data_IF_143887351920
#
_entry.id   IF_143887351920
#
_cell.length_a   1.000
_cell.length_b   1.000
_cell.length_c   1.000
_cell.angle_alpha   90.00
_cell.angle_beta   90.00
_cell.angle_gamma   90.00
#
_symmetry.space_group_name_H-M   'P 1'
#
loop_
_entity.id
_entity.type
_entity.pdbx_description
1 polymer ?
#
# COMPACT_ATOMS: atom_id res chain seq x y z
N UNK A 1 -9.66 -18.97 5.12
CA UNK A 1 -9.35 -19.39 3.35
C UNK A 1 -8.34 -18.94 2.49
N UNK A 2 -7.73 -19.46 1.83
CA UNK A 2 -6.31 -18.48 1.23
C UNK A 2 -6.11 -17.72 0.19
N UNK A 3 -5.48 -16.48 0.08
CA UNK A 3 -5.41 -15.94 -0.61
C UNK A 3 -4.22 -15.69 -1.38
N UNK A 4 -3.83 -15.55 -2.63
CA UNK A 4 -2.27 -15.06 -3.46
C UNK A 4 -2.54 -13.81 -3.56
N UNK A 5 -1.13 -13.11 -3.78
CA UNK A 5 -0.72 -12.05 -3.48
C UNK A 5 -0.84 -12.23 -5.51
N UNK A 6 -1.51 -11.09 -6.59
CA UNK A 6 -1.55 -11.00 -7.32
C UNK A 6 0.24 -10.84 -8.19
N UNK A 7 -0.06 -11.05 -9.31
CA UNK A 7 1.61 -11.09 -9.97
C UNK A 7 2.44 -10.02 -10.11
N UNK A 8 3.78 -10.48 -9.38
CA UNK A 8 4.58 -8.78 -9.40
C UNK A 8 4.26 -7.41 -8.14
N UNK A 9 3.09 -8.05 -7.73
CA UNK A 9 2.51 -7.32 -6.39
C UNK A 9 3.46 -7.92 -5.16
N UNK A 10 3.70 -7.37 -4.05
CA UNK A 10 3.96 -7.45 -2.63
C UNK A 10 3.34 -6.97 -2.06
N UNK A 11 2.33 -7.78 -1.58
CA UNK A 11 1.58 -7.71 -0.42
C UNK A 11 1.77 -7.23 1.23
N UNK A 12 1.58 -7.14 1.55
CA UNK A 12 2.33 -7.13 3.05
C UNK A 12 0.95 -7.54 4.42
N UNK A 13 0.94 -8.49 4.97
CA UNK A 13 0.48 -8.66 5.88
C UNK A 13 0.37 -7.50 7.21
N UNK A 14 -1.07 -7.23 7.33
CA UNK A 14 -1.40 -5.81 8.41
C UNK A 14 -0.52 -6.31 9.64
N UNK A 15 -0.89 -8.07 10.20
CA UNK A 15 -0.58 -7.99 11.56
C UNK A 15 0.64 -8.49 12.01
N UNK A 16 1.46 -8.80 11.40
CA UNK A 16 3.27 -9.16 10.84
C UNK A 16 3.96 -8.46 9.99
N UNK A 17 3.18 -7.37 9.35
CA UNK A 17 4.28 -6.20 8.42
C UNK A 17 5.00 -7.38 7.63
N UNK A 18 4.93 -8.30 7.28
CA UNK A 18 5.87 -9.37 6.84
C UNK A 18 4.98 -9.54 5.06
N UNK A 19 6.06 -9.20 4.19
CA UNK A 19 5.49 -9.77 2.74
C UNK A 19 5.05 -11.15 2.54
N UNK A 20 3.89 -11.43 1.81
CA UNK A 20 2.97 -12.32 1.54
C UNK A 20 3.76 -12.87 0.63
N UNK A 21 4.43 -14.39 0.91
CA UNK A 21 5.07 -15.33 -0.37
C UNK A 21 3.61 -15.74 -1.95
N UNK A 22 4.34 -15.83 -2.52
CA UNK A 22 3.55 -15.90 -3.83
C UNK A 22 2.62 -17.37 -3.30
N UNK A 23 3.14 -18.27 -3.03
CA UNK A 23 2.43 -19.30 -2.65
C UNK A 23 0.90 -18.85 -1.73
N UNK A 24 1.19 -17.49 -1.40
CA UNK A 24 -0.45 -17.15 -0.91
C UNK A 24 -0.19 -17.11 0.56
N UNK A 25 -1.24 -16.67 1.55
CA UNK A 25 -1.16 -16.48 3.06
C UNK A 25 -2.79 -17.13 2.74
N UNK A 26 -2.80 -17.94 4.32
CA UNK A 26 -3.86 -17.96 4.56
C UNK A 26 -4.08 -16.97 5.77
N UNK A 27 -5.85 -16.47 5.35
CA UNK A 27 -6.84 -15.49 6.28
C UNK A 27 -7.97 -16.05 6.66
N UNK A 28 -8.08 -15.94 7.53
CA UNK A 28 -9.70 -16.12 8.49
C UNK A 28 -10.73 -15.31 7.80
N UNK A 29 -11.45 -16.42 7.33
CA UNK A 29 -12.83 -16.17 6.56
C UNK A 29 -14.22 -16.80 7.41
N UNK A 30 -15.56 -15.92 7.05
CA UNK A 30 -16.47 -16.31 7.47
C UNK A 30 -17.53 -15.46 6.37
N UNK A 31 -18.37 -16.92 6.05
CA UNK A 31 -19.14 -17.02 4.50
C UNK A 31 -18.03 -16.72 3.23
N UNK A 32 -17.49 -17.02 3.14
CA UNK A 32 -16.23 -16.92 2.01
C UNK A 32 -15.65 -15.25 1.64
N UNK A 33 -15.80 -14.68 2.57
CA UNK A 33 -15.23 -13.13 2.40
C UNK A 33 -14.40 -12.73 3.92
N UNK A 34 -13.18 -12.77 3.40
CA UNK A 34 -12.12 -12.11 4.99
C UNK A 34 -12.72 -11.07 5.84
N UNK A 35 -12.63 -12.21 7.42
CA UNK A 35 -12.92 -11.09 8.36
C UNK A 35 -12.40 -9.70 8.55
N UNK A 36 -11.02 -9.47 7.70
CA UNK A 36 -10.79 -8.39 7.79
C UNK A 36 -11.00 -7.62 6.73
N UNK A 37 -10.98 -6.19 7.35
CA UNK A 37 -11.65 -5.19 6.51
C UNK A 37 -10.15 -4.68 5.08
N UNK A 38 -8.87 -5.06 5.54
CA UNK A 38 -8.02 -4.58 4.94
C UNK A 38 -7.61 -6.04 3.77
N UNK A 39 -7.95 -7.29 3.81
CA UNK A 39 -8.09 -8.34 3.24
C UNK A 39 -9.52 -7.79 1.93
N UNK A 40 -10.46 -7.29 2.42
CA UNK A 40 -11.41 -7.18 1.51
C UNK A 40 -11.16 -5.86 1.01
N UNK A 41 -10.69 -4.97 0.97
CA UNK A 41 -10.40 -4.01 0.35
C UNK A 41 -9.47 -4.30 -1.16
N UNK A 42 -8.05 -5.02 -0.60
CA UNK A 42 -7.31 -5.89 -1.57
C UNK A 42 -7.79 -6.67 -2.58
N UNK A 43 -9.13 -7.60 -2.28
CA UNK A 43 -9.80 -8.12 -2.87
C UNK A 43 -10.67 -7.53 -4.14
N UNK A 44 -11.43 -6.50 -3.40
CA UNK A 44 -11.93 -5.56 -3.99
C UNK A 44 -10.94 -4.63 -5.43
N UNK A 45 -9.98 -4.72 -4.96
CA UNK A 45 -8.50 -3.57 -5.68
C UNK A 45 -7.99 -4.66 -6.78
N UNK A 46 -8.29 -5.80 -6.39
CA UNK A 46 -7.47 -7.04 -7.46
C UNK A 46 -5.92 -7.29 -7.10
N UNK A 47 -5.64 -6.72 -6.09
CA UNK A 47 -4.61 -6.89 -5.53
C UNK A 47 -4.07 -8.04 -4.60
N UNK A 48 -5.13 -9.02 -4.66
CA UNK A 48 -5.63 -10.37 -3.93
C UNK A 48 -6.48 -11.68 -4.56
N UNK A 49 -6.17 -12.75 -4.76
CA UNK A 49 -6.95 -13.54 -5.52
C UNK A 49 -7.38 -14.80 -4.27
N UNK A 50 -8.60 -15.40 -4.38
CA UNK A 50 -8.85 -16.41 -3.96
C UNK A 50 -8.32 -17.81 -4.40
N UNK A 51 -7.70 -17.55 -6.20
CA UNK A 51 -7.53 -18.15 -6.87
C UNK A 51 -6.12 -18.19 -6.93
N UNK A 52 -5.54 -19.46 -7.20
CA UNK A 52 -4.04 -19.26 -7.44
C UNK A 52 -3.76 -19.07 -8.45
N UNK A 53 -2.85 -17.94 -8.60
CA UNK A 53 -2.17 -17.59 -9.92
C UNK A 53 -1.67 -18.78 -10.37
N UNK A 54 -2.16 -19.54 -11.62
CA UNK A 54 -1.59 -20.42 -12.11
C UNK A 54 0.05 -19.50 -12.82
N UNK A 55 0.71 -19.68 -12.85
CA UNK A 55 2.42 -19.21 -12.94
C UNK A 55 2.20 -18.63 -14.09
N UNK A 56 1.95 -17.09 -14.48
CA UNK A 56 2.32 -16.45 -15.38
C UNK A 56 2.93 -15.46 -15.11
N UNK A 57 4.37 -15.05 -14.97
CA UNK A 57 4.96 -14.45 -14.82
C UNK A 57 4.36 -12.49 -15.50
N UNK A 58 3.85 -12.43 -14.38
CA UNK A 58 3.32 -10.56 -14.82
C UNK A 58 4.39 -9.99 -14.29
N UNK A 59 5.41 -9.22 -14.76
CA UNK A 59 6.30 -8.01 -14.41
C UNK A 59 6.41 -7.10 -13.57
N UNK A 60 6.62 -6.34 -12.56
CA UNK A 60 6.66 -5.24 -11.81
C UNK A 60 6.53 -4.33 -12.40
N UNK A 61 4.78 -3.75 -12.54
CA UNK A 61 4.91 -2.07 -12.64
C UNK A 61 4.78 -1.54 -11.28
N UNK A 62 5.92 -1.58 -10.55
CA UNK A 62 6.23 -0.52 -9.74
C UNK A 62 6.28 1.11 -10.87
N UNK A 63 4.91 1.71 -10.81
CA UNK A 63 5.26 3.30 -10.82
C UNK A 63 5.01 3.38 -10.04
N UNK A 64 5.79 3.47 -8.97
CA UNK A 64 6.05 4.73 -7.91
C UNK A 64 5.60 5.88 -8.66
N UNK A 65 4.76 6.97 -8.64
CA UNK A 65 4.53 8.15 -8.87
C UNK A 65 5.29 8.71 -7.50
N UNK A 66 6.21 8.89 -8.00
CA UNK A 66 7.21 9.60 -6.94
C UNK A 66 7.40 10.89 -7.71
N UNK A 67 6.43 11.85 -6.89
CA UNK A 67 6.37 13.28 -7.63
C UNK A 67 7.25 14.18 -6.55
N UNK A 68 8.36 13.94 -6.18
CA UNK A 68 9.14 14.91 -5.70
C UNK A 68 8.69 16.05 -5.74
N UNK A 69 7.99 16.72 -4.36
CA UNK A 69 7.34 18.05 -4.20
C UNK A 69 8.77 18.60 -4.12
N UNK A 70 9.48 19.67 -4.56
CA UNK A 70 10.45 20.25 -4.78
C UNK A 70 10.05 21.38 -3.56
N UNK A 71 10.13 21.07 -2.43
CA UNK A 71 10.29 21.98 -1.48
C UNK A 71 11.09 23.26 -1.78
N UNK A 72 10.65 24.50 -1.86
CA UNK A 72 11.31 25.48 -2.13
C UNK A 72 11.66 25.93 -0.25
N UNK A 73 12.80 25.39 -0.02
CA UNK A 73 13.05 26.31 1.11
C UNK A 73 14.72 26.68 0.62
N UNK A 74 13.59 28.64 0.34
CA UNK A 74 14.94 29.53 0.79
C UNK A 74 15.07 30.53 1.55
N UNK A 75 16.41 30.02 2.93
CA UNK A 75 16.46 30.55 3.65
C UNK A 75 16.91 32.00 3.45
N UNK A 76 16.12 32.60 4.26
CA UNK A 76 17.03 34.83 4.47
C UNK A 76 16.12 35.32 5.11
N UNK A 77 15.82 35.57 6.43
CA UNK A 77 16.78 36.19 7.42
C UNK A 77 16.40 37.34 7.43
N UNK A 78 15.94 38.36 8.53
CA UNK A 78 16.11 39.54 9.18
C UNK A 78 14.77 39.98 9.78
N UNK A 79 13.92 39.81 11.30
CA UNK A 79 13.67 40.51 11.74
C UNK A 79 14.04 41.88 12.34
N UNK A 80 13.32 43.01 12.81
CA UNK A 80 11.96 43.03 13.69
C UNK A 80 11.63 44.46 13.35
N UNK A 81 10.61 44.57 13.77
CA UNK A 81 9.53 45.99 14.04
C UNK A 81 8.45 45.96 13.46
N UNK A 82 7.37 46.27 14.10
CA UNK A 82 7.38 47.39 15.16
C UNK A 82 5.54 47.12 15.37
N UNK A 83 5.07 47.64 16.76
CA UNK A 83 3.69 48.02 17.48
C UNK A 83 3.42 49.02 16.76
N UNK A 84 2.04 49.40 17.31
CA UNK A 84 1.69 50.76 17.21
C UNK A 84 0.34 50.51 16.45
N UNK A 85 -0.85 50.82 16.48
CA UNK A 85 -1.68 51.81 17.41
C UNK A 85 -2.16 52.72 16.41
N UNK A 86 -3.81 52.28 16.35
CA UNK A 86 -4.75 53.10 15.92
C UNK A 86 -6.27 52.82 16.04
#
# INVERSE_FOLDING_TARGET
MRLYPAAGLQIRDPITHAVIPAGGVEVPDRNGLPTSFYWQRRLRAGDVTKTAPTAVSAAPQATQAATPQPVPATPTAAAPAEQVHA
#
